data_IF_955063304299
#
_entry.id   IF_955063304299
#
_cell.length_a   1.000
_cell.length_b   1.000
_cell.length_c   1.000
_cell.angle_alpha   90.00
_cell.angle_beta   90.00
_cell.angle_gamma   90.00
#
_symmetry.space_group_name_H-M   'P 1'
#
loop_
_entity.id
_entity.type
_entity.pdbx_description
1 polymer ?
#
# COMPACT_ATOMS: atom_id res chain seq x y z
N UNK A 1 -5.41 -17.85 13.97
CA UNK A 1 -4.20 -17.56 13.06
C UNK A 1 -2.99 -16.92 13.15
N UNK A 2 -2.03 -16.97 13.67
CA UNK A 2 -1.06 -16.30 13.83
C UNK A 2 -0.68 -15.90 12.12
N UNK A 3 -0.15 -14.47 11.70
CA UNK A 3 0.62 -14.48 10.55
C UNK A 3 1.78 -14.99 10.03
N UNK A 4 1.93 -15.84 9.18
CA UNK A 4 3.48 -16.21 9.20
C UNK A 4 4.08 -14.95 8.99
N UNK A 5 5.28 -15.23 9.07
CA UNK A 5 6.59 -14.27 8.81
C UNK A 5 6.90 -13.91 7.31
N UNK A 6 6.84 -13.04 6.69
CA UNK A 6 7.27 -12.70 5.65
C UNK A 6 8.76 -13.27 5.18
N UNK A 7 8.35 -13.83 4.17
CA UNK A 7 9.84 -14.81 3.51
C UNK A 7 11.24 -13.55 3.37
N UNK A 8 12.26 -14.45 3.26
CA UNK A 8 13.71 -13.51 3.02
C UNK A 8 12.80 -13.08 1.49
N UNK A 9 12.78 -13.72 0.57
CA UNK A 9 12.28 -13.15 -0.91
C UNK A 9 11.34 -12.43 -0.83
N UNK A 10 10.41 -12.12 -0.37
CA UNK A 10 9.41 -11.06 0.21
C UNK A 10 10.20 -9.91 0.86
N UNK A 11 11.18 -9.92 1.24
CA UNK A 11 11.76 -8.74 2.09
C UNK A 11 12.98 -8.38 0.81
N UNK A 12 13.68 -9.08 0.57
CA UNK A 12 14.41 -8.98 -0.34
C UNK A 12 14.13 -8.22 -1.54
N UNK A 13 12.73 -8.68 -1.87
CA UNK A 13 12.00 -7.43 -3.24
C UNK A 13 11.66 -6.67 -2.62
N UNK A 14 10.99 -6.60 -1.59
CA UNK A 14 10.56 -5.07 -1.26
C UNK A 14 11.82 -4.30 -1.29
N UNK A 15 12.93 -4.93 -0.36
CA UNK A 15 14.49 -3.73 -0.37
C UNK A 15 14.61 -3.25 -1.94
N UNK A 16 14.65 -4.00 -2.59
CA UNK A 16 15.32 -4.07 -3.88
C UNK A 16 13.99 -3.03 -4.87
N UNK A 17 13.21 -2.99 -4.57
CA UNK A 17 11.73 -2.49 -5.04
C UNK A 17 12.65 -0.83 -4.69
N UNK A 18 12.40 -0.50 -2.78
CA UNK A 18 12.89 0.66 -2.54
C UNK A 18 13.54 1.19 -2.81
N UNK A 19 15.06 0.68 -3.12
CA UNK A 19 16.02 1.31 -3.16
C UNK A 19 16.18 1.71 -5.28
N UNK A 20 15.27 1.46 -5.46
CA UNK A 20 15.06 2.13 -7.40
C UNK A 20 13.75 3.04 -6.86
N UNK A 21 13.51 3.35 -6.04
CA UNK A 21 12.48 4.29 -6.30
C UNK A 21 13.37 5.44 -5.20
N UNK A 22 14.60 6.16 -5.37
CA UNK A 22 14.91 7.48 -5.43
C UNK A 22 14.41 8.54 -5.78
N UNK A 23 13.65 8.88 -7.04
CA UNK A 23 12.81 9.88 -7.33
C UNK A 23 11.56 10.04 -6.73
N UNK A 24 11.15 9.25 -5.76
CA UNK A 24 9.70 8.95 -4.83
C UNK A 24 10.68 10.00 -3.40
N UNK A 25 11.55 9.79 -3.12
CA UNK A 25 11.98 9.91 -1.82
C UNK A 25 12.35 11.60 -2.22
N UNK A 26 13.08 11.87 -3.27
CA UNK A 26 13.72 12.86 -3.93
C UNK A 26 12.02 13.85 -4.15
N UNK A 27 10.98 13.52 -4.29
CA UNK A 27 9.90 14.31 -5.00
C UNK A 27 9.22 14.79 -3.18
N UNK A 28 9.17 13.53 -2.66
CA UNK A 28 8.83 13.98 -1.29
C UNK A 28 9.58 15.20 -0.32
N UNK A 29 11.15 14.60 -0.64
CA UNK A 29 12.07 16.21 -0.14
C UNK A 29 11.78 17.32 -0.71
N UNK A 30 11.85 17.45 -1.85
CA UNK A 30 12.32 18.34 -2.20
C UNK A 30 11.34 19.64 -2.70
N UNK A 31 9.97 18.80 -2.93
CA UNK A 31 8.82 19.33 -4.02
C UNK A 31 7.99 20.08 -3.08
N UNK A 32 7.82 21.20 -3.15
CA UNK A 32 6.86 22.27 -1.59
C UNK A 32 5.65 22.40 -1.68
N UNK A 33 4.87 21.58 -3.06
CA UNK A 33 3.84 21.24 -2.98
C UNK A 33 3.14 19.48 -2.94
N UNK A 34 4.64 18.84 -2.51
CA UNK A 34 4.35 17.31 -1.82
C UNK A 34 4.73 17.32 -0.92
N UNK A 35 5.18 17.84 -0.31
CA UNK A 35 5.62 17.65 1.10
C UNK A 35 5.35 16.48 2.35
N UNK A 36 3.97 16.31 1.62
CA UNK A 36 3.22 15.36 2.87
C UNK A 36 3.10 14.26 2.22
N UNK A 37 3.51 14.03 1.21
CA UNK A 37 3.42 12.58 0.19
C UNK A 37 4.08 11.28 1.26
N UNK A 38 4.99 11.49 2.46
CA UNK A 38 5.66 10.72 2.84
C UNK A 38 4.55 10.03 4.69
N UNK A 39 3.62 11.34 4.77
CA UNK A 39 3.09 11.02 5.93
C UNK A 39 1.59 10.21 5.09
N UNK A 40 1.50 10.72 3.94
CA UNK A 40 0.13 9.85 3.50
C UNK A 40 0.57 8.34 2.79
N UNK A 41 2.12 7.93 2.28
CA UNK A 41 2.52 6.51 2.60
C UNK A 41 2.66 5.70 3.90
N UNK A 42 2.69 6.54 5.35
CA UNK A 42 2.83 6.09 6.34
C UNK A 42 1.42 5.69 6.79
N UNK A 43 0.52 6.24 6.35
CA UNK A 43 -1.01 6.58 7.18
C UNK A 43 -1.63 4.92 5.93
N UNK A 44 -1.36 4.89 4.72
CA UNK A 44 -1.30 3.72 3.67
C UNK A 44 -0.29 2.35 3.77
N UNK A 45 0.37 2.57 4.69
CA UNK A 45 1.67 1.45 5.23
C UNK A 45 0.75 0.67 7.06
N UNK A 46 0.04 1.66 7.60
CA UNK A 46 -0.42 1.07 8.63
C UNK A 46 -0.62 -0.19 8.72
N UNK A 47 -1.81 -0.21 7.76
CA UNK A 47 -2.67 -1.58 8.21
C UNK A 47 -1.38 -2.54 7.89
N UNK A 48 -0.36 -2.80 6.85
CA UNK A 48 0.48 -3.76 6.82
C UNK A 48 1.03 -4.09 8.35
N UNK A 49 1.50 -3.09 9.01
CA UNK A 49 2.02 -2.63 10.01
C UNK A 49 1.47 -3.39 10.88
N UNK A 50 -0.03 -3.13 11.06
CA UNK A 50 -1.07 -3.68 12.43
C UNK A 50 -1.01 -5.04 12.39
N UNK A 51 -0.97 -5.53 11.12
CA UNK A 51 -1.48 -7.00 10.38
C UNK A 51 -0.30 -7.57 10.96
N UNK A 52 1.35 -7.25 10.49
CA UNK A 52 2.48 -7.92 10.72
C UNK A 52 2.88 -7.73 12.54
N UNK A 53 2.34 -7.10 13.06
CA UNK A 53 2.36 -7.03 14.65
C UNK A 53 1.17 -7.67 15.09
N UNK A 54 0.46 -8.49 14.63
CA UNK A 54 -0.55 -9.58 15.13
C UNK A 54 -1.55 -8.96 15.75
N UNK A 55 -1.60 -7.44 15.90
CA UNK A 55 -2.98 -6.47 16.43
C UNK A 55 -4.15 -6.65 16.01
N UNK A 56 -4.20 -7.20 14.48
CA UNK A 56 -5.36 -7.64 13.26
C UNK A 56 -5.48 -9.22 12.80
N UNK A 57 -6.90 -9.82 13.11
CA UNK A 57 -6.86 -11.53 12.74
C UNK A 57 -6.49 -11.40 11.23
N UNK A 58 -6.20 -12.19 10.76
CA UNK A 58 -5.97 -12.60 9.45
C UNK A 58 -7.92 -12.86 9.16
N UNK A 59 -8.23 -12.35 7.48
CA UNK A 59 -9.61 -12.72 7.25
C UNK A 59 -9.45 -14.33 6.83
N UNK A 60 -10.46 -14.99 7.27
CA UNK A 60 -10.71 -16.77 7.01
C UNK A 60 -10.71 -17.08 5.82
N UNK A 61 -10.50 -16.93 4.76
CA UNK A 61 -9.77 -17.18 3.46
C UNK A 61 -8.95 -16.28 3.06
N UNK A 62 -7.79 -17.15 2.71
CA UNK A 62 -6.39 -16.76 1.64
C UNK A 62 -7.28 -17.29 0.09
N UNK A 63 -7.35 -16.25 -0.32
CA UNK A 63 -8.31 -16.35 -1.80
C UNK A 63 -7.05 -16.25 -3.03
N UNK A 64 -5.65 -15.35 -2.35
CA UNK A 64 -4.70 -15.35 -3.13
C UNK A 64 -3.35 -15.80 -3.07
N UNK A 65 -2.64 -15.82 -3.92
CA UNK A 65 -0.91 -16.28 -3.77
C UNK A 65 -0.19 -15.37 -3.32
N UNK A 66 0.23 -15.11 -2.32
CA UNK A 66 1.09 -13.65 -2.11
C UNK A 66 2.13 -13.66 -3.09
N UNK A 67 2.73 -14.57 -3.62
CA UNK A 67 3.94 -14.59 -4.47
C UNK A 67 3.74 -13.51 -5.80
N UNK A 68 2.26 -14.18 -6.28
CA UNK A 68 1.83 -13.46 -7.75
C UNK A 68 1.61 -12.18 -7.66
N UNK A 69 1.25 -11.35 -6.46
CA UNK A 69 1.50 -10.03 -6.43
C UNK A 69 2.72 -9.57 -6.55
N UNK A 70 4.00 -10.25 -5.39
CA UNK A 70 5.10 -9.92 -5.34
C UNK A 70 6.01 -10.17 -7.07
N UNK A 71 5.41 -11.14 -7.35
CA UNK A 71 5.57 -11.26 -9.06
C UNK A 71 5.26 -9.69 -10.53
N UNK A 72 4.34 -9.80 -10.23
CA UNK A 72 3.95 -8.42 -10.33
C UNK A 72 4.52 -7.43 -10.06
N UNK A 73 4.11 -7.21 -8.64
CA UNK A 73 5.25 -5.89 -8.37
C UNK A 73 6.54 -5.47 -9.03
N UNK A 74 7.46 -7.11 -9.21
CA UNK A 74 8.89 -6.85 -9.60
C UNK A 74 8.92 -6.79 -11.71
N UNK A 75 7.55 -7.03 -12.36
CA UNK A 75 7.38 -6.65 -13.32
C UNK A 75 7.20 -5.62 -13.56
N UNK A 76 6.40 -4.97 -12.84
CA UNK A 76 5.77 -3.35 -13.29
C UNK A 76 7.74 -2.51 -12.36
N UNK A 77 8.50 -2.76 -11.52
CA UNK A 77 9.01 -2.20 -10.88
C UNK A 77 10.43 -2.14 -12.28
N UNK A 78 10.40 -3.66 -12.71
CA UNK A 78 11.81 -3.57 -14.02
C UNK A 78 11.02 -2.71 -15.08
N UNK A 79 9.59 -3.02 -15.66
CA UNK A 79 9.11 -1.96 -16.63
C UNK A 79 9.49 -0.61 -16.28
N UNK A 80 8.69 0.24 -15.37
CA UNK A 80 9.30 1.34 -15.07
C UNK A 80 10.57 1.87 -14.97
N UNK A 81 11.58 0.89 -14.38
CA UNK A 81 13.02 1.04 -14.97
C UNK A 81 13.43 1.27 -16.27
N UNK A 82 13.17 0.13 -17.14
CA UNK A 82 13.52 0.15 -18.50
C UNK A 82 12.34 1.50 -19.41
N UNK A 83 11.30 1.70 -18.67
CA UNK A 83 10.37 2.91 -19.65
C UNK A 83 11.07 4.40 -18.84
N UNK A 84 11.54 3.98 -18.28
CA UNK A 84 11.66 4.98 -16.82
C UNK A 84 10.20 6.30 -16.25
N UNK A 85 9.27 5.14 -16.52
CA UNK A 85 8.12 5.40 -15.94
C UNK A 85 7.86 5.73 -14.34
N UNK A 86 8.09 6.76 -13.72
CA UNK A 86 8.43 6.90 -11.86
C UNK A 86 6.86 5.94 -11.72
N UNK A 87 5.59 6.10 -12.45
CA UNK A 87 4.22 5.87 -11.71
C UNK A 87 3.96 4.28 -12.21
N UNK A 88 4.77 3.66 -12.75
CA UNK A 88 4.87 2.09 -13.05
C UNK A 88 5.90 1.48 -11.90
N UNK A 89 7.05 2.12 -11.34
CA UNK A 89 7.91 2.25 -10.25
C UNK A 89 6.83 2.30 -9.10
N UNK A 90 6.03 2.97 -8.60
CA UNK A 90 5.30 2.77 -7.52
C UNK A 90 4.67 1.99 -7.70
N UNK A 91 3.82 1.89 -8.51
CA UNK A 91 2.79 0.44 -9.06
C UNK A 91 3.23 -0.79 -8.16
N UNK A 92 5.16 -0.87 -8.80
CA UNK A 92 5.21 -2.05 -8.26
C UNK A 92 5.72 -2.22 -6.76
N UNK A 93 5.92 -1.30 -6.12
CA UNK A 93 5.77 -0.64 -4.80
C UNK A 93 4.41 -0.93 -4.18
N UNK A 94 3.40 -0.83 -4.83
CA UNK A 94 2.18 -0.94 -4.50
C UNK A 94 1.72 -2.47 -4.05
N UNK A 95 1.95 -3.22 -5.37
CA UNK A 95 1.91 -4.17 -5.08
C UNK A 95 2.56 -5.04 -4.29
N UNK A 96 3.87 -4.99 -4.08
CA UNK A 96 5.13 -5.66 -3.49
C UNK A 96 4.63 -5.64 -1.78
N UNK A 97 3.94 -4.15 -1.68
CA UNK A 97 3.54 -4.15 0.01
C UNK A 97 2.23 -4.78 0.12
N UNK A 98 1.41 -4.79 -1.41
CA UNK A 98 0.04 -6.09 -1.31
C UNK A 98 -0.05 -7.29 -0.54
N UNK A 99 1.63 -7.82 -1.33
CA UNK A 99 1.84 -9.11 -0.76
C UNK A 99 2.07 -9.42 0.16
N UNK A 100 2.45 -8.45 1.26
CA UNK A 100 2.13 -8.62 3.13
C UNK A 100 0.58 -8.67 3.71
N UNK A 101 -0.59 -8.69 2.82
CA UNK A 101 -1.49 -8.40 3.16
C UNK A 101 -2.06 -9.95 2.66
N UNK A 102 -2.93 -10.59 3.59
CA UNK A 102 -4.09 -11.41 2.79
C UNK A 102 -4.61 -11.07 1.75
N UNK A 103 -5.09 -11.47 0.72
CA UNK A 103 -6.11 -11.05 -0.38
C UNK A 103 -7.58 -11.00 0.32
N UNK A 104 -8.38 -9.49 -0.10
CA UNK A 104 -9.47 -9.76 0.09
C UNK A 104 -10.00 -8.21 -0.43
N UNK A 105 -11.21 -8.48 -1.14
CA UNK A 105 -11.71 -7.26 -1.72
C UNK A 105 -11.92 -5.81 -0.75
N UNK A 106 -11.59 -6.06 0.38
CA UNK A 106 -10.99 -4.23 0.97
C UNK A 106 -9.47 -4.18 0.85
N UNK A 107 -8.89 -5.18 0.57
CA UNK A 107 -7.05 -4.71 -0.23
C UNK A 107 -6.85 -4.34 -1.23
N UNK A 108 -8.21 -4.63 -2.22
CA UNK A 108 -8.46 -4.60 -3.54
C UNK A 108 -8.53 -2.42 -3.37
N UNK A 109 -9.24 -2.26 -2.33
CA UNK A 109 -9.69 -0.65 -2.35
C UNK A 109 -8.83 0.06 -2.00
N UNK A 110 -7.79 -0.61 -0.91
CA UNK A 110 -6.85 -0.37 0.00
C UNK A 110 -5.32 0.10 -0.80
N UNK A 111 -5.85 -1.03 -1.99
CA UNK A 111 -4.21 -1.33 -3.04
C UNK A 111 -4.51 0.05 -3.98
N UNK A 112 -6.10 0.47 -4.54
CA UNK A 112 -6.51 1.21 -5.15
C UNK A 112 -6.30 2.72 -4.59
N UNK A 113 -6.52 2.59 -3.41
CA UNK A 113 -5.93 3.89 -2.33
C UNK A 113 -4.26 4.50 -3.06
N UNK A 114 -3.37 3.63 -3.41
CA UNK A 114 -2.28 3.67 -3.36
C UNK A 114 -1.63 4.46 -4.71
N UNK A 115 -2.64 5.01 -5.17
CA UNK A 115 -2.96 6.17 -5.96
C UNK A 115 -3.12 7.43 -5.83
N UNK A 116 -3.37 7.35 -4.87
CA UNK A 116 -3.69 8.97 -4.30
C UNK A 116 -2.03 9.45 -3.75
N UNK A 117 -1.07 8.72 -3.05
CA UNK A 117 -0.07 9.29 -2.82
C UNK A 117 0.89 9.20 -3.68
N UNK A 118 0.88 8.51 -5.07
CA UNK A 118 1.71 8.48 -6.08
C UNK A 118 1.73 9.84 -6.92
N UNK A 119 3.41 9.46 -7.75
CA UNK A 119 3.23 10.91 -8.79
C UNK A 119 1.90 11.29 -10.02
N UNK A 120 1.48 10.63 -10.24
CA UNK A 120 0.18 10.84 -11.59
C UNK A 120 -1.03 11.84 -10.26
N UNK A 121 -1.28 11.69 -8.93
CA UNK A 121 -2.09 11.88 -8.15
C UNK A 121 -1.63 13.52 -8.22
N UNK A 122 0.07 13.60 -7.71
CA UNK A 122 0.09 14.93 -7.69
C UNK A 122 0.43 15.90 -8.41
N UNK A 123 0.56 14.99 -9.98
CA UNK A 123 0.85 16.14 -11.28
C UNK A 123 -0.85 16.45 -11.67
N UNK A 124 -1.77 15.51 -11.69
CA UNK A 124 -3.28 15.46 -12.33
C UNK A 124 -3.64 16.84 -10.74
N UNK A 125 -3.65 16.64 -9.53
CA UNK A 125 -3.86 17.26 -8.60
C UNK A 125 -3.13 19.08 -8.49
N UNK A 126 -1.71 19.29 -9.23
CA UNK A 126 -1.10 20.41 -9.50
C UNK A 126 -2.23 21.21 -10.64
N UNK A 127 -2.72 20.59 -11.35
CA UNK A 127 -3.49 21.61 -12.04
C UNK A 127 -4.80 21.56 -11.77
N UNK A 128 -5.38 20.70 -10.82
CA UNK A 128 -7.30 20.64 -10.56
C UNK A 128 -7.31 21.33 -8.97
N UNK A 129 -6.21 21.33 -8.18
CA UNK A 129 -6.61 21.22 -6.49
C UNK A 129 -5.51 22.41 -6.05
N UNK A 130 -3.99 22.45 -6.61
CA UNK A 130 -3.35 23.42 -6.44
C UNK A 130 -2.88 23.16 -5.00
N UNK A 131 -3.23 23.86 -4.10
CA UNK A 131 -2.85 23.57 -2.42
C UNK A 131 -3.88 23.30 -1.63
N UNK A 132 -4.88 22.12 -2.32
CA UNK A 132 -5.94 21.13 -1.78
C UNK A 132 -5.30 19.62 -1.75
N UNK A 133 -4.08 19.81 -2.71
CA UNK A 133 -3.62 18.49 -2.74
C UNK A 133 -3.26 17.28 -1.69
N UNK A 134 -2.69 17.86 -0.63
CA UNK A 134 -2.66 17.47 0.50
C UNK A 134 -3.76 17.17 1.45
N UNK A 135 -5.10 17.81 1.09
CA UNK A 135 -5.91 17.25 2.31
C UNK A 135 -6.69 16.13 1.07
N UNK A 136 -6.73 16.39 -0.50
CA UNK A 136 -7.73 15.43 -1.42
C UNK A 136 -7.10 13.91 -0.75
N UNK A 137 -5.48 14.18 -0.61
CA UNK A 137 -5.23 12.73 -0.43
C UNK A 137 -5.52 12.10 0.67
N UNK A 138 -5.66 13.12 1.69
CA UNK A 138 -6.28 12.35 3.53
C UNK A 138 -7.87 11.87 3.29
N UNK A 139 -8.50 12.79 2.45
CA UNK A 139 -9.70 12.54 2.28
C UNK A 139 -10.26 11.37 1.76
N UNK A 140 -9.10 10.84 0.43
CA UNK A 140 -9.50 9.49 -0.21
C UNK A 140 -8.33 8.33 0.40
N UNK A 141 -7.50 8.55 1.69
CA UNK A 141 -6.22 7.74 2.02
C UNK A 141 -6.86 6.85 3.27
N UNK A 142 -7.99 8.12 4.24
CA UNK A 142 -8.25 7.70 5.24
C UNK A 142 -9.30 7.05 5.35
N UNK A 143 -10.06 6.92 4.57
CA UNK A 143 -11.28 6.10 4.78
C UNK A 143 -11.29 4.24 4.03
N UNK A 144 -10.82 4.41 2.93
CA UNK A 144 -10.19 3.51 2.21
C UNK A 144 -8.71 2.34 3.44
N UNK A 145 -7.73 3.07 3.84
CA UNK A 145 -7.19 2.40 5.20
C UNK A 145 -8.82 1.65 6.62
N UNK A 146 -9.90 3.36 7.21
CA UNK A 146 -10.45 2.67 8.05
C UNK A 146 -11.44 1.49 7.77
N UNK A 147 -11.82 1.43 6.44
CA UNK A 147 -12.68 0.44 6.03
C UNK A 147 -11.60 -0.77 5.98
N UNK A 148 -10.53 -0.89 5.87
CA UNK A 148 -9.48 -2.12 5.68
C UNK A 148 -9.75 -2.49 7.59
N UNK A 149 -9.25 -1.69 8.06
CA UNK A 149 -8.70 -1.66 9.54
C UNK A 149 -10.05 -2.24 10.03
N UNK A 150 -11.47 -1.83 9.98
CA UNK A 150 -12.55 -1.86 10.12
C UNK A 150 -13.16 -3.58 10.29
N UNK A 151 -13.21 -4.03 8.82
CA UNK A 151 -13.55 -5.20 7.90
C UNK A 151 -12.38 -6.29 8.87
N UNK A 152 -10.86 -5.99 9.09
CA UNK A 152 -10.22 -6.70 9.69
C UNK A 152 -10.69 -7.15 10.68
N UNK A 153 -11.20 -6.33 11.65
CA UNK A 153 -11.34 -6.06 12.74
C UNK A 153 -12.89 -6.76 13.33
N UNK A 154 -14.14 -6.66 11.77
CA UNK A 154 -15.00 -7.54 12.45
C UNK A 154 -15.02 -8.64 12.33
N UNK A 155 -14.51 -9.89 11.65
CA UNK A 155 -14.41 -10.94 11.51
C UNK A 155 -13.61 -12.07 12.89
N UNK A 156 -12.76 -10.39 13.69
CA UNK A 156 -12.17 -10.88 14.89
C UNK A 156 -13.85 -11.47 15.55
N UNK A 157 -15.00 -10.46 15.80
CA UNK A 157 -15.81 -10.49 16.65
C UNK A 157 -16.96 -11.97 16.43
N UNK A 158 -16.92 -11.83 15.05
CA UNK A 158 -17.70 -12.70 14.61
C UNK A 158 -17.50 -14.34 15.06
N UNK A 159 -16.25 -14.50 15.12
CA UNK A 159 -15.50 -15.67 15.11
C UNK A 159 -15.20 -15.83 16.76
N UNK A 160 -15.71 -15.05 17.87
CA UNK A 160 -15.37 -15.20 19.32
C UNK A 160 -16.86 -15.86 19.35
N UNK A 161 -17.70 -15.10 19.08
CA UNK A 161 -19.52 -15.90 19.34
C UNK A 161 -19.60 -17.19 18.71
N UNK A 162 -18.87 -17.65 17.65
CA UNK A 162 -18.92 -19.02 17.39
C UNK A 162 -18.21 -19.89 18.06
N UNK A 163 -17.34 -19.55 19.38
CA UNK A 163 -16.42 -20.39 20.01
C UNK A 163 -17.13 -20.38 21.45
N UNK A 164 -18.07 -19.82 22.12
CA UNK A 164 -18.74 -19.41 23.21
C UNK A 164 -20.36 -20.00 23.14
#
# INVERSE_FOLDING_TARGET
MTPRPPTLVQMGALVFILLFQESLLYAWRFSPLDRGGWIALLIWLSPILLYRLGKLPSPGRRSGDPLSLLILGLICTILGIIASVNSLKTLGLAFACASFLPWHAASLLWLMSAFCWMTPFSYVGSYYLGSYIFLSRLLFLTPCTALLLWYMRGEREEKRHEVS
#
